data_IF_029703851146
#
_entry.id   IF_029703851146
#
_cell.length_a   1.000
_cell.length_b   1.000
_cell.length_c   1.000
_cell.angle_alpha   90.00
_cell.angle_beta   90.00
_cell.angle_gamma   90.00
#
_symmetry.space_group_name_H-M   'P 1'
#
loop_
_entity.id
_entity.type
_entity.pdbx_description
1 polymer ?
#
# COMPACT_ATOMS: atom_id res chain seq x y z
N UNK A 1 -4.87 32.84 1.95
CA UNK A 1 -4.88 31.85 1.52
C UNK A 1 -4.22 30.93 1.68
N UNK A 2 -2.90 30.95 1.56
CA UNK A 2 -1.54 30.85 1.47
C UNK A 2 -1.02 30.22 3.24
N UNK A 3 -1.18 31.14 3.84
CA UNK A 3 -1.10 31.11 5.49
C UNK A 3 -1.94 30.49 5.97
N UNK A 4 -3.09 30.18 5.68
CA UNK A 4 -4.06 29.15 6.42
C UNK A 4 -3.33 27.49 6.15
N UNK A 5 -3.07 27.22 4.74
CA UNK A 5 -2.33 26.42 4.56
C UNK A 5 -0.92 26.00 5.39
N UNK A 6 -0.38 26.83 5.11
CA UNK A 6 1.05 26.77 6.22
C UNK A 6 0.49 26.53 7.41
N UNK A 7 -0.24 27.16 8.38
CA UNK A 7 -0.59 27.03 9.29
C UNK A 7 -0.84 25.33 9.51
N UNK A 8 -1.84 25.06 9.02
CA UNK A 8 -2.44 23.98 9.14
C UNK A 8 -1.03 22.78 8.78
N UNK A 9 -0.30 22.87 8.02
CA UNK A 9 0.58 21.83 7.44
C UNK A 9 1.76 22.15 8.52
N UNK A 10 1.86 22.88 9.01
CA UNK A 10 3.04 23.29 10.56
C UNK A 10 2.08 21.92 11.99
N UNK A 11 0.46 22.19 11.99
CA UNK A 11 0.33 21.48 13.24
C UNK A 11 0.23 20.05 12.59
N UNK A 12 0.29 19.51 11.27
CA UNK A 12 0.15 17.85 10.87
C UNK A 12 2.03 17.44 10.14
N UNK A 13 2.45 18.29 10.22
CA UNK A 13 4.03 17.87 10.08
C UNK A 13 4.71 17.18 10.94
N UNK A 14 4.49 17.24 12.28
CA UNK A 14 5.20 16.54 13.24
C UNK A 14 4.63 15.38 13.35
N UNK A 15 2.96 14.61 12.77
CA UNK A 15 2.19 14.03 13.32
C UNK A 15 3.27 12.49 12.19
N UNK A 16 3.45 11.34 13.10
CA UNK A 16 3.95 10.20 12.74
C UNK A 16 2.96 9.36 11.69
N UNK A 17 2.16 9.66 11.11
CA UNK A 17 0.96 9.09 10.53
C UNK A 17 1.40 9.02 9.17
N UNK A 18 0.17 7.86 8.28
CA UNK A 18 0.30 7.78 7.02
C UNK A 18 0.59 8.87 6.03
N UNK A 19 0.54 9.03 4.77
CA UNK A 19 0.40 10.14 3.78
C UNK A 19 -0.96 10.23 3.33
N UNK A 20 -1.90 9.04 3.38
CA UNK A 20 -3.25 9.28 3.48
C UNK A 20 -4.10 9.75 4.90
N UNK A 21 -3.84 9.28 6.02
CA UNK A 21 -4.17 10.24 7.02
C UNK A 21 -3.86 11.63 6.90
N UNK A 22 -2.91 11.96 6.71
CA UNK A 22 -2.20 13.07 6.71
C UNK A 22 -2.90 14.17 5.92
N UNK A 23 -3.38 13.46 4.69
CA UNK A 23 -4.28 14.05 3.37
C UNK A 23 -5.55 14.38 4.30
N UNK A 24 -5.56 13.75 4.71
CA UNK A 24 -7.34 13.38 5.14
C UNK A 24 -7.39 14.75 6.38
N UNK A 25 -6.55 14.37 7.28
CA UNK A 25 -6.19 15.84 8.51
C UNK A 25 -6.09 17.11 8.04
N UNK A 26 -5.29 16.68 7.00
CA UNK A 26 -5.42 18.43 6.24
C UNK A 26 -6.29 18.88 5.74
N UNK A 27 -7.00 18.00 5.03
CA UNK A 27 -8.04 18.64 4.31
C UNK A 27 -9.67 19.00 5.30
N UNK A 28 -9.32 18.52 6.27
CA UNK A 28 -10.37 18.62 7.71
C UNK A 28 -10.10 19.76 8.12
N UNK A 29 -8.58 20.16 9.12
CA UNK A 29 -8.24 21.10 9.56
C UNK A 29 -8.52 22.73 8.65
N UNK A 30 -8.38 21.85 6.85
CA UNK A 30 -7.93 22.99 6.13
C UNK A 30 -9.51 23.89 6.06
N UNK A 31 -10.62 22.83 6.44
CA UNK A 31 -11.89 23.23 6.15
C UNK A 31 -12.32 23.80 7.10
N UNK A 32 -11.79 23.72 8.06
CA UNK A 32 -12.19 24.03 9.48
C UNK A 32 -11.83 25.51 9.46
N UNK A 33 -10.74 25.84 9.22
CA UNK A 33 -9.68 26.69 9.68
C UNK A 33 -10.56 27.63 8.46
N UNK A 34 -10.93 27.20 6.93
CA UNK A 34 -11.52 27.93 6.29
C UNK A 34 -12.68 28.58 6.88
N UNK A 35 -13.60 27.68 7.63
CA UNK A 35 -14.88 28.59 7.80
C UNK A 35 -14.59 29.71 8.59
N UNK A 36 -14.07 29.94 9.68
CA UNK A 36 -13.17 30.79 10.74
C UNK A 36 -12.70 31.50 9.75
N UNK A 37 -12.22 31.60 9.16
CA UNK A 37 -11.62 32.70 7.91
C UNK A 37 -12.69 33.80 7.39
N UNK A 38 -13.77 32.62 6.64
CA UNK A 38 -15.19 33.51 6.30
C UNK A 38 -15.87 34.22 6.81
N UNK A 39 -15.94 33.52 8.62
CA UNK A 39 -16.75 34.25 9.45
C UNK A 39 -15.77 35.95 10.08
N UNK A 40 -14.45 35.52 9.92
CA UNK A 40 -14.01 36.75 10.18
C UNK A 40 -13.87 37.58 9.39
N UNK A 41 -13.55 37.11 7.65
CA UNK A 41 -13.71 38.25 7.01
C UNK A 41 -14.95 38.68 7.00
N UNK A 42 -16.43 38.24 7.07
CA UNK A 42 -17.59 38.61 6.84
C UNK A 42 -17.41 39.55 7.87
N UNK A 43 -17.00 39.84 9.45
CA UNK A 43 -16.74 40.30 10.34
C UNK A 43 -16.14 41.70 9.95
N UNK A 44 -15.10 41.65 9.72
CA UNK A 44 -13.77 42.65 9.50
C UNK A 44 -13.90 42.99 7.75
N UNK A 45 -14.43 42.82 7.04
CA UNK A 45 -14.03 43.10 5.70
C UNK A 45 -12.93 43.33 5.03
N UNK A 46 -11.70 42.86 6.33
CA UNK A 46 -10.02 43.16 5.68
C UNK A 46 -9.57 41.45 5.80
N UNK A 47 -8.99 41.24 4.34
CA UNK A 47 -8.66 39.77 4.31
C UNK A 47 -7.20 39.56 5.20
N UNK A 48 -6.39 40.59 5.11
CA UNK A 48 -5.73 40.15 6.56
C UNK A 48 -5.54 40.54 7.61
N UNK A 49 -6.38 40.79 8.17
CA UNK A 49 -7.07 40.76 9.32
C UNK A 49 -7.82 39.92 9.63
N UNK A 50 -8.56 38.70 8.94
CA UNK A 50 -9.42 37.79 9.02
C UNK A 50 -8.72 37.11 9.39
N UNK A 51 -7.25 36.96 7.94
CA UNK A 51 -6.71 35.85 8.29
C UNK A 51 -6.02 35.35 9.78
N UNK A 52 -5.37 36.62 10.09
CA UNK A 52 -4.49 37.06 11.30
C UNK A 52 -5.08 36.22 12.57
N UNK A 53 -6.56 37.01 12.81
CA UNK A 53 -7.94 36.53 13.58
C UNK A 53 -8.26 35.04 13.39
N UNK A 54 -8.35 34.05 12.24
CA UNK A 54 -9.08 33.29 11.81
C UNK A 54 -7.50 32.23 12.51
N UNK A 55 -6.26 31.59 12.43
CA UNK A 55 -5.20 31.30 12.59
C UNK A 55 -5.21 31.99 14.36
N UNK A 56 -5.41 33.16 14.56
CA UNK A 56 -5.75 32.89 16.66
C UNK A 56 -6.43 32.58 17.28
N UNK A 57 -8.00 32.26 16.55
CA UNK A 57 -8.99 31.64 17.11
C UNK A 57 -9.00 30.27 16.92
N UNK A 58 -8.39 29.72 15.45
CA UNK A 58 -7.82 28.31 15.44
C UNK A 58 -7.21 27.62 16.66
N UNK A 59 -5.89 28.01 17.11
CA UNK A 59 -4.80 28.24 17.97
C UNK A 59 -3.67 27.96 17.62
N UNK A 60 -2.59 27.51 18.82
CA UNK A 60 -1.16 27.55 17.79
C UNK A 60 -0.93 26.40 17.63
N UNK A 61 -0.19 25.79 16.00
CA UNK A 61 -0.09 24.69 15.13
C UNK A 61 0.66 23.84 16.52
N UNK A 62 1.17 23.59 17.39
CA UNK A 62 1.65 23.17 18.35
C UNK A 62 1.00 22.27 19.32
N UNK A 63 -0.20 23.20 19.98
CA UNK A 63 -1.31 22.30 20.29
C UNK A 63 -2.29 21.59 19.99
N UNK A 64 -2.35 22.16 18.49
CA UNK A 64 -3.03 21.17 17.25
C UNK A 64 -2.57 19.96 17.41
N UNK A 65 -1.53 20.11 17.19
CA UNK A 65 -0.63 19.02 16.70
C UNK A 65 -0.32 17.87 18.01
N UNK A 66 -0.58 17.99 19.05
CA UNK A 66 -0.59 17.48 20.69
C UNK A 66 -2.17 17.06 20.85
N UNK A 67 -2.93 17.63 20.35
CA UNK A 67 -4.37 16.93 20.63
C UNK A 67 -4.73 16.09 19.79
N UNK A 68 -4.04 16.22 18.29
CA UNK A 68 -4.10 15.33 17.32
C UNK A 68 -3.04 14.15 17.33
N UNK A 69 -1.94 13.99 18.37
CA UNK A 69 -1.72 12.77 18.89
C UNK A 69 -2.53 12.28 19.76
N UNK A 70 -2.76 13.04 20.69
CA UNK A 70 -3.79 12.33 21.88
C UNK A 70 -4.65 11.32 21.37
N UNK A 71 -5.49 12.20 20.38
CA UNK A 71 -7.04 11.87 19.81
C UNK A 71 -6.24 10.43 18.79
N UNK A 72 -5.13 10.21 18.14
CA UNK A 72 -4.86 9.34 17.17
C UNK A 72 -4.43 7.93 18.07
N UNK A 73 -5.27 6.31 17.23
CA UNK A 73 -4.81 5.49 17.89
C UNK A 73 -3.30 4.92 17.84
N UNK A 74 -2.66 4.66 19.07
CA UNK A 74 -1.87 3.91 18.79
C UNK A 74 -0.75 3.46 17.90
N UNK A 75 -2.10 2.46 17.49
CA UNK A 75 -1.36 1.65 16.54
C UNK A 75 -0.59 2.47 14.74
N UNK A 76 -1.75 3.72 14.68
CA UNK A 76 -1.24 4.80 13.79
C UNK A 76 -0.14 4.57 13.47
N UNK A 77 1.06 4.99 14.48
CA UNK A 77 2.22 5.44 14.41
C UNK A 77 3.28 3.90 14.16
N UNK A 78 2.31 2.73 14.73
CA UNK A 78 3.36 1.38 14.22
C UNK A 78 2.82 1.34 12.70
N UNK A 79 2.16 1.29 12.15
CA UNK A 79 1.57 1.02 10.90
C UNK A 79 2.12 2.36 10.29
N UNK A 80 2.22 3.20 10.06
CA UNK A 80 3.22 4.32 9.77
C UNK A 80 4.87 3.83 9.69
N UNK A 81 5.16 2.93 10.49
CA UNK A 81 6.80 2.64 10.66
C UNK A 81 6.66 1.42 9.55
N UNK A 82 5.58 0.32 9.47
CA UNK A 82 5.72 -0.52 8.88
C UNK A 82 5.76 -0.53 7.78
N UNK A 83 6.58 -0.63 6.59
CA UNK A 83 6.60 -0.18 4.89
C UNK A 83 5.24 -0.98 4.09
N UNK A 84 4.92 -2.02 5.04
CA UNK A 84 3.80 -2.59 4.37
C UNK A 84 2.38 -1.88 4.19
N UNK A 85 2.15 -0.45 4.89
CA UNK A 85 1.11 -0.11 4.93
C UNK A 85 1.62 1.59 4.57
N UNK A 86 2.47 1.90 4.64
CA UNK A 86 3.03 2.82 3.88
C UNK A 86 2.10 3.51 2.45
N UNK A 87 1.10 3.82 2.08
CA UNK A 87 0.84 3.77 0.32
C UNK A 87 2.32 3.99 -0.66
N UNK A 88 2.20 3.42 -1.72
CA UNK A 88 3.68 3.51 -2.50
C UNK A 88 2.93 4.24 -2.89
N UNK A 89 3.72 5.41 -2.83
CA UNK A 89 3.15 6.79 -3.27
C UNK A 89 4.53 7.46 -4.60
N UNK A 90 3.98 7.05 -5.48
CA UNK A 90 4.40 8.26 -6.94
C UNK A 90 6.17 8.23 -7.21
N UNK A 91 6.89 8.08 -6.45
CA UNK A 91 8.32 8.36 -6.63
C UNK A 91 9.00 7.48 -7.85
N UNK A 92 9.37 7.36 -8.62
CA UNK A 92 9.95 5.83 -10.30
C UNK A 92 10.55 5.51 -9.34
N UNK A 93 9.89 4.97 -8.11
CA UNK A 93 10.85 3.51 -7.45
C UNK A 93 10.97 2.60 -8.55
N UNK A 94 11.94 1.87 -8.73
CA UNK A 94 12.61 0.50 -9.54
C UNK A 94 11.93 -0.15 -9.59
N UNK A 95 10.98 -0.82 -9.95
CA UNK A 95 9.82 -2.28 -10.10
C UNK A 95 10.76 -3.27 -9.07
N UNK A 96 11.64 -3.24 -9.29
CA UNK A 96 12.74 -4.06 -8.36
C UNK A 96 12.50 -3.78 -6.57
N UNK A 97 13.03 -2.32 -6.40
CA UNK A 97 12.14 -1.98 -5.27
C UNK A 97 10.93 -2.55 -4.44
N UNK A 98 9.64 -2.01 -5.42
CA UNK A 98 8.57 -2.48 -5.07
C UNK A 98 8.28 -4.44 -5.09
N UNK A 99 8.61 -4.88 -5.70
CA UNK A 99 9.06 -5.95 -5.99
C UNK A 99 9.65 -6.97 -4.53
N UNK A 100 10.92 -6.27 -4.45
CA UNK A 100 11.65 -6.26 -3.11
C UNK A 100 10.85 -6.51 -1.87
N UNK A 101 10.05 -5.27 -1.97
CA UNK A 101 9.52 -4.84 -0.46
C UNK A 101 8.02 -5.78 -0.26
N UNK A 102 7.35 -5.90 -1.64
CA UNK A 102 6.61 -7.23 -1.48
C UNK A 102 6.74 -8.55 -1.44
N UNK A 103 7.90 -8.93 -1.67
CA UNK A 103 8.63 -10.09 -1.40
C UNK A 103 8.72 -9.82 0.00
N UNK A 104 9.99 -9.43 0.74
CA UNK A 104 9.95 -9.26 1.91
C UNK A 104 8.39 -9.20 3.06
N UNK A 105 7.63 -8.59 2.59
CA UNK A 105 6.44 -8.48 3.09
C UNK A 105 5.62 -9.94 3.15
N UNK A 106 5.82 -10.18 1.78
CA UNK A 106 5.30 -11.82 1.76
C UNK A 106 6.10 -12.59 2.76
N UNK A 107 7.39 -12.89 2.65
CA UNK A 107 8.11 -14.12 3.78
C UNK A 107 7.57 -14.27 4.83
N UNK A 108 7.57 -12.24 5.81
CA UNK A 108 6.83 -12.18 7.07
C UNK A 108 5.42 -13.08 7.26
N UNK A 109 4.51 -13.09 6.31
CA UNK A 109 3.57 -13.90 6.28
C UNK A 109 3.43 -15.46 5.84
N UNK A 110 4.32 -15.54 4.96
CA UNK A 110 4.29 -17.10 4.46
C UNK A 110 5.51 -18.26 5.52
N UNK A 111 6.68 -17.26 6.38
CA UNK A 111 7.22 -17.85 7.18
C UNK A 111 6.43 -18.66 8.25
N UNK A 112 5.47 -18.53 9.25
CA UNK A 112 4.96 -18.73 10.10
C UNK A 112 3.59 -19.76 9.38
N UNK A 113 3.40 -19.60 7.85
CA UNK A 113 2.30 -20.64 7.32
C UNK A 113 3.32 -21.75 6.80
N UNK A 114 4.33 -21.65 6.63
CA UNK A 114 5.29 -22.44 5.40
C UNK A 114 5.98 -23.39 7.25
N UNK A 115 6.26 -23.04 8.39
CA UNK A 115 6.38 -23.65 9.49
C UNK A 115 5.41 -24.58 10.17
N UNK A 116 4.32 -24.20 9.70
CA UNK A 116 2.73 -24.61 10.06
C UNK A 116 2.75 -26.03 9.17
N UNK A 117 2.88 -25.62 7.79
CA UNK A 117 2.90 -26.37 6.82
C UNK A 117 4.18 -27.72 7.05
N UNK A 118 4.88 -27.33 6.70
CA UNK A 118 6.64 -28.73 6.73
C UNK A 118 6.81 -28.99 8.54
N UNK A 119 5.72 -28.45 9.63
CA UNK A 119 5.62 -29.00 10.59
C UNK A 119 4.80 -30.71 10.89
N UNK A 120 3.53 -30.11 10.04
CA UNK A 120 2.52 -31.25 9.24
C UNK A 120 2.94 -32.05 7.99
N UNK A 121 3.54 -31.62 7.69
CA UNK A 121 4.04 -33.11 6.78
C UNK A 121 5.54 -33.55 7.46
N UNK A 122 6.20 -33.34 8.16
CA UNK A 122 6.93 -34.31 9.18
C UNK A 122 6.44 -34.61 10.61
N UNK A 123 5.16 -34.06 10.70
CA UNK A 123 4.47 -35.10 11.79
C UNK A 123 3.51 -36.06 11.09
N UNK A 124 3.49 -36.26 9.89
CA UNK A 124 2.82 -37.67 8.97
C UNK A 124 4.19 -38.43 8.36
N UNK A 125 4.93 -38.32 9.05
CA UNK A 125 6.01 -39.31 8.54
C UNK A 125 6.22 -39.07 6.48
N UNK A 126 5.86 -37.95 6.30
CA UNK A 126 5.79 -37.84 4.64
C UNK A 126 6.84 -38.04 4.00
N UNK A 127 7.98 -36.99 5.09
CA UNK A 127 9.07 -36.46 4.19
C UNK A 127 10.37 -35.93 5.14
N UNK A 128 11.35 -36.12 5.50
CA UNK A 128 12.35 -35.70 6.58
C UNK A 128 12.33 -34.46 6.62
N UNK A 129 12.56 -33.70 7.88
CA UNK A 129 12.91 -32.06 8.46
C UNK A 129 13.39 -31.47 7.22
N UNK A 130 14.70 -31.80 6.40
CA UNK A 130 15.66 -31.68 5.47
C UNK A 130 15.01 -31.45 4.27
N UNK A 131 14.17 -32.53 4.14
CA UNK A 131 13.77 -31.84 2.84
C UNK A 131 12.19 -31.10 2.79
N UNK A 132 11.70 -31.11 4.11
CA UNK A 132 10.54 -29.72 4.63
C UNK A 132 11.24 -28.74 4.27
N UNK A 133 12.62 -28.15 5.04
CA UNK A 133 13.46 -26.98 4.91
C UNK A 133 13.13 -26.22 3.81
N UNK A 134 14.44 -27.81 2.93
CA UNK A 134 14.19 -26.97 1.28
C UNK A 134 13.55 -26.79 0.79
N UNK A 135 12.15 -27.57 0.74
CA UNK A 135 10.97 -27.11 -0.13
C UNK A 135 10.29 -26.07 0.32
N UNK A 136 10.66 -25.30 1.53
CA UNK A 136 10.15 -24.11 2.14
C UNK A 136 10.95 -23.05 1.83
N UNK A 137 12.38 -23.14 1.98
CA UNK A 137 13.26 -22.23 1.28
C UNK A 137 12.84 -21.64 -0.43
N UNK A 138 12.66 -23.08 -1.05
CA UNK A 138 12.70 -22.87 -2.23
C UNK A 138 11.22 -22.18 -3.19
N UNK A 139 10.08 -22.15 -1.98
CA UNK A 139 8.92 -21.81 -2.24
C UNK A 139 8.89 -20.45 -1.09
N UNK A 140 9.57 -19.62 -0.71
CA UNK A 140 10.62 -18.70 0.05
C UNK A 140 11.03 -17.41 -1.16
N UNK A 141 11.53 -18.25 -2.32
CA UNK A 141 12.70 -18.05 -3.37
C UNK A 141 12.15 -17.73 -4.79
N UNK A 142 10.84 -18.73 -4.65
CA UNK A 142 10.27 -18.88 -5.97
C UNK A 142 8.99 -18.28 -5.96
N UNK A 143 8.59 -17.62 -4.28
CA UNK A 143 7.59 -16.30 -4.88
C UNK A 143 7.88 -15.57 -5.23
N UNK A 144 8.94 -14.87 -5.11
CA UNK A 144 9.35 -13.82 -6.30
C UNK A 144 8.86 -13.31 -7.68
N UNK A 145 9.12 -14.87 -8.32
CA UNK A 145 8.71 -14.96 -10.12
C UNK A 145 7.05 -14.73 -9.89
N UNK A 146 6.61 -15.31 -8.45
CA UNK A 146 4.92 -14.84 -8.86
C UNK A 146 4.54 -13.48 -8.26
N UNK A 147 5.37 -12.68 -7.30
CA UNK A 147 5.17 -11.13 -6.74
C UNK A 147 5.43 -10.16 -7.80
N UNK A 148 6.18 -10.88 -8.89
CA UNK A 148 6.86 -9.43 -9.80
C UNK A 148 5.85 -9.94 -10.74
N UNK A 149 4.98 -10.74 -12.04
CA UNK A 149 4.28 -10.71 -12.66
C UNK A 149 2.78 -10.19 -11.61
N UNK A 150 2.73 -10.50 -10.66
CA UNK A 150 1.60 -10.38 -10.06
C UNK A 150 1.59 -8.79 -9.91
N UNK A 151 2.27 -7.71 -9.42
CA UNK A 151 2.60 -6.26 -9.18
C UNK A 151 2.82 -5.65 -10.83
N UNK A 152 3.37 -5.93 -11.36
CA UNK A 152 3.19 -6.16 -13.26
C UNK A 152 1.98 -5.84 -13.77
N UNK A 153 0.62 -6.90 -13.37
CA UNK A 153 -0.70 -7.15 -13.24
C UNK A 153 -1.29 -5.89 -13.20
N UNK A 154 -1.60 -6.00 -11.69
CA UNK A 154 -2.06 -4.42 -11.33
C UNK A 154 -1.60 -3.23 -11.37
N UNK A 155 -0.49 -3.03 -11.48
CA UNK A 155 0.16 -2.06 -11.70
C UNK A 155 -0.21 -1.83 -13.74
N UNK A 156 -0.27 -2.61 -14.59
CA UNK A 156 -0.53 -2.27 -15.50
C UNK A 156 -2.18 -2.48 -15.94
N UNK A 157 -2.97 -2.60 -15.24
CA UNK A 157 -5.00 -2.67 -15.11
C UNK A 157 -4.91 -1.34 -14.73
N UNK A 158 -4.03 -0.85 -13.34
CA UNK A 158 -4.61 0.30 -13.20
C UNK A 158 -3.75 1.64 -12.70
N UNK A 159 -2.60 1.56 -13.72
CA UNK A 159 -1.70 2.58 -13.81
C UNK A 159 -0.86 2.93 -12.66
N UNK A 160 -0.70 1.69 -12.00
CA UNK A 160 -0.02 2.08 -10.84
C UNK A 160 1.62 1.93 -11.00
N UNK A 161 2.59 2.74 -9.82
CA UNK A 161 4.12 2.03 -10.59
C UNK A 161 4.82 2.66 -11.67
N UNK A 162 4.24 3.77 -11.90
CA UNK A 162 4.72 4.68 -13.30
C UNK A 162 4.17 3.51 -14.53
N UNK A 163 3.44 2.50 -15.10
CA UNK A 163 2.96 1.45 -15.99
C UNK A 163 1.66 2.89 -16.50
N UNK A 164 2.00 2.63 -17.48
CA UNK A 164 0.57 3.19 -18.69
C UNK A 164 -0.32 2.00 -18.48
N UNK A 165 -1.74 2.16 -18.12
CA UNK A 165 -2.92 1.68 -18.35
C UNK A 165 -3.02 0.95 -19.75
N UNK A 166 -2.95 -0.54 -19.64
CA UNK A 166 -2.79 -2.06 -20.62
C UNK A 166 -3.27 -2.79 -20.13
N UNK A 167 -4.39 -3.31 -20.71
CA UNK A 167 -5.05 -4.81 -20.71
C UNK A 167 -4.29 -5.43 -21.12
N UNK A 168 -3.41 -5.39 -22.03
CA UNK A 168 -2.50 -6.29 -22.73
C UNK A 168 -0.86 -6.50 -21.89
N UNK A 169 -0.30 -5.42 -21.55
CA UNK A 169 0.26 -5.66 -20.48
C UNK A 169 0.04 -6.69 -19.24
N UNK A 170 -1.31 -6.30 -18.70
CA UNK A 170 -1.80 -6.68 -17.71
C UNK A 170 -1.91 -8.73 -17.98
N UNK A 171 -2.20 -9.09 -19.16
CA UNK A 171 -2.56 -10.20 -19.96
C UNK A 171 -0.91 -10.79 -20.01
N UNK A 172 0.07 -9.69 -20.41
CA UNK A 172 1.28 -10.49 -20.31
C UNK A 172 1.76 -11.23 -18.99
N UNK A 173 1.41 -9.91 -18.04
CA UNK A 173 2.18 -10.49 -16.58
C UNK A 173 1.48 -11.72 -16.32
N UNK A 174 -0.15 -11.76 -16.07
CA UNK A 174 -1.07 -12.84 -15.72
C UNK A 174 -0.60 -13.89 -16.63
N UNK A 175 -0.10 -14.25 -17.81
CA UNK A 175 0.58 -15.33 -18.42
C UNK A 175 2.09 -15.37 -17.74
N UNK A 176 2.84 -14.91 -18.11
CA UNK A 176 3.88 -14.88 -17.28
C UNK A 176 4.11 -15.80 -15.70
N UNK A 177 2.99 -15.06 -14.51
CA UNK A 177 2.97 -15.52 -13.82
C UNK A 177 2.42 -16.99 -13.95
N UNK A 178 1.30 -17.11 -14.45
CA UNK A 178 1.00 -18.87 -14.52
C UNK A 178 2.00 -19.37 -14.91
N UNK A 179 2.82 -19.09 -15.74
CA UNK A 179 3.85 -19.82 -16.54
C UNK A 179 4.98 -19.91 -15.47
N UNK A 180 5.32 -19.17 -14.64
CA UNK A 180 6.11 -19.70 -13.40
C UNK A 180 5.99 -20.46 -12.39
N UNK A 181 4.30 -20.30 -12.10
CA UNK A 181 3.98 -21.08 -11.31
C UNK A 181 3.93 -22.71 -11.66
N UNK A 182 3.47 -22.76 -13.16
CA UNK A 182 3.73 -24.30 -13.76
C UNK A 182 5.14 -24.78 -13.23
N UNK A 183 5.98 -24.37 -13.86
CA UNK A 183 6.98 -24.34 -13.36
C UNK A 183 7.37 -24.56 -12.05
N UNK A 184 7.28 -24.22 -11.20
CA UNK A 184 7.72 -24.44 -9.81
C UNK A 184 7.05 -25.50 -8.86
N UNK A 185 5.79 -25.87 -10.16
CA UNK A 185 4.65 -27.19 -9.72
C UNK A 185 5.58 -28.26 -10.16
N UNK A 186 6.08 -28.21 -11.45
CA UNK A 186 6.96 -29.40 -12.13
C UNK A 186 8.20 -29.08 -11.39
N UNK A 187 8.67 -28.33 -10.64
CA UNK A 187 10.09 -28.83 -9.89
C UNK A 187 9.28 -29.66 -8.42
N UNK A 188 8.29 -29.24 -8.22
CA UNK A 188 7.97 -29.66 -6.62
C UNK A 188 7.46 -31.31 -6.85
N UNK A 189 6.69 -31.16 -8.24
CA UNK A 189 6.21 -32.59 -8.25
C UNK A 189 7.33 -33.63 -8.14
N UNK A 190 8.50 -32.96 -8.97
CA UNK A 190 9.98 -33.85 -8.82
C UNK A 190 10.43 -34.06 -7.84
N UNK A 191 10.35 -33.18 -7.00
CA UNK A 191 11.20 -33.25 -5.96
C UNK A 191 10.66 -34.36 -4.73
N UNK A 192 9.14 -33.97 -4.34
CA UNK A 192 8.45 -34.65 -3.56
C UNK A 192 8.47 -36.12 -3.60
N UNK A 193 7.67 -36.32 -4.73
CA UNK A 193 7.32 -37.78 -5.48
C UNK A 193 6.68 -37.80 -6.74
N UNK A 194 6.59 -38.18 -7.54
CA UNK A 194 6.76 -38.49 -8.46
C UNK A 194 4.64 -39.18 -8.72
N UNK A 195 4.80 -39.69 -7.69
CA UNK A 195 3.50 -40.68 -7.88
C UNK A 195 2.15 -39.49 -6.76
N UNK A 196 2.28 -38.70 -6.88
CA UNK A 196 1.38 -38.01 -6.13
C UNK A 196 -0.02 -37.38 -7.38
N UNK A 197 -1.21 -37.27 -6.77
CA UNK A 197 -2.38 -37.13 -7.62
C UNK A 197 -2.06 -35.85 -8.36
N UNK A 198 -2.62 -35.28 -9.75
CA UNK A 198 -2.31 -34.32 -10.28
C UNK A 198 -3.48 -33.53 -9.60
N UNK A 199 -4.64 -33.70 -8.97
CA UNK A 199 -5.42 -32.68 -7.85
C UNK A 199 -4.54 -31.98 -6.75
N UNK A 200 -3.76 -32.37 -6.43
CA UNK A 200 -3.34 -32.06 -5.47
C UNK A 200 -2.72 -29.97 -5.70
N UNK A 201 -2.20 -30.33 -7.33
CA UNK A 201 -1.42 -29.48 -7.88
C UNK A 201 -2.41 -27.83 -8.45
N UNK A 202 -3.34 -29.02 -8.79
CA UNK A 202 -4.97 -28.10 -9.41
C UNK A 202 -5.48 -26.56 -8.78
N UNK A 203 -5.72 -27.16 -7.83
CA UNK A 203 -6.08 -26.20 -6.47
C UNK A 203 -5.25 -24.75 -6.25
N UNK A 204 -4.07 -25.00 -6.49
CA UNK A 204 -3.63 -23.63 -6.33
C UNK A 204 -2.84 -23.21 -7.86
N UNK A 205 -3.21 -23.51 -8.68
CA UNK A 205 -3.22 -23.29 -10.19
C UNK A 205 -4.07 -22.33 -10.08
N UNK A 206 -5.33 -22.07 -9.58
CA UNK A 206 -6.52 -21.44 -9.60
C UNK A 206 -6.80 -20.10 -9.11
N UNK A 207 -5.40 -20.40 -8.01
CA UNK A 207 -5.77 -19.10 -7.06
C UNK A 207 -5.26 -17.75 -7.77
N UNK A 208 -4.63 -17.64 -8.61
CA UNK A 208 -4.41 -16.72 -9.66
C UNK A 208 -5.30 -16.00 -10.51
N UNK A 209 -5.68 -17.17 -10.70
CA UNK A 209 -7.55 -16.53 -12.00
C UNK A 209 -8.16 -16.12 -11.08
N UNK A 210 -8.31 -16.92 -9.75
CA UNK A 210 -8.94 -15.89 -8.84
C UNK A 210 -8.55 -14.76 -8.45
N UNK A 211 -7.40 -14.25 -7.96
CA UNK A 211 -7.06 -13.59 -7.72
C UNK A 211 -7.21 -11.83 -8.68
N UNK A 212 -6.91 -12.59 -9.81
CA UNK A 212 -7.07 -12.10 -10.79
C UNK A 212 -8.63 -11.26 -11.19
N UNK A 213 -9.58 -12.42 -10.88
CA UNK A 213 -11.35 -12.06 -11.22
C UNK A 213 -11.37 -10.89 -10.02
N UNK A 214 -10.91 -11.21 -8.88
CA UNK A 214 -11.28 -10.19 -7.31
C UNK A 214 -10.39 -9.31 -7.77
N UNK A 215 -9.72 -8.65 -8.20
CA UNK A 215 -8.78 -7.33 -8.84
C UNK A 215 -9.97 -6.90 -10.00
N UNK A 216 -9.98 -7.85 -10.82
CA UNK A 216 -11.11 -6.97 -11.85
C UNK A 216 -12.88 -6.15 -11.10
N UNK A 217 -12.68 -6.70 -10.13
CA UNK A 217 -13.95 -6.32 -9.58
C UNK A 217 -14.26 -4.62 -9.25
N UNK A 218 -15.69 -4.23 -9.83
CA UNK A 218 -16.08 -2.88 -9.25
C UNK A 218 -15.61 -1.95 -7.96
N UNK A 219 -15.12 -2.84 -7.06
CA UNK A 219 -14.98 -2.54 -5.65
C UNK A 219 -13.70 -2.04 -5.89
N UNK A 220 -13.02 -3.13 -6.41
CA UNK A 220 -11.21 -2.75 -6.60
C UNK A 220 -10.88 -1.31 -7.20
N UNK A 221 -11.97 -0.94 -8.53
CA UNK A 221 -11.83 0.05 -9.65
C UNK A 221 -12.17 1.30 -8.73
N UNK A 222 -13.33 1.29 -7.82
CA UNK A 222 -13.51 2.58 -7.03
C UNK A 222 -12.42 2.62 -5.90
N UNK A 223 -11.91 2.06 -5.18
CA UNK A 223 -10.90 2.21 -4.45
C UNK A 223 -9.61 3.14 -5.28
N UNK A 224 -9.41 2.62 -6.09
CA UNK A 224 -8.20 3.15 -6.99
C UNK A 224 -8.29 4.36 -7.69
N UNK A 225 -9.67 4.61 -7.64
CA UNK A 225 -10.35 6.17 -8.69
C UNK A 225 -9.98 6.78 -7.49
N UNK A 226 -10.94 6.95 -6.38
CA UNK A 226 -10.78 7.69 -4.81
C UNK A 226 -8.96 7.94 -4.96
N UNK A 227 -8.41 7.13 -5.11
CA UNK A 227 -6.23 7.25 -4.82
C UNK A 227 -5.84 8.49 -5.95
N UNK A 228 -6.34 8.24 -7.18
CA UNK A 228 -5.84 8.86 -8.18
C UNK A 228 -6.17 10.48 -7.83
N UNK A 229 -7.89 10.61 -7.26
CA UNK A 229 -7.94 12.53 -6.82
C UNK A 229 -7.34 12.86 -5.97
N UNK A 230 -6.70 11.98 -4.59
CA UNK A 230 -5.79 12.26 -3.98
C UNK A 230 -4.75 12.83 -3.89
N UNK A 231 -4.17 11.49 -4.90
CA UNK A 231 -2.33 12.29 -5.83
C UNK A 231 -2.50 13.52 -6.42
N UNK A 232 -3.77 13.75 -6.69
CA UNK A 232 -3.87 15.18 -7.70
C UNK A 232 -3.32 16.39 -6.71
N UNK A 233 -4.70 16.37 -5.37
CA UNK A 233 -4.83 16.98 -4.21
C UNK A 233 -3.33 17.61 -3.60
N UNK A 234 -3.14 16.45 -3.23
CA UNK A 234 -1.73 16.19 -2.35
C UNK A 234 -0.44 17.15 -3.68
N UNK A 235 -0.03 16.52 -4.81
CA UNK A 235 0.96 17.40 -5.81
C UNK A 235 0.52 18.93 -5.56
N UNK A 236 -0.97 19.61 -5.58
CA UNK A 236 -1.41 21.08 -5.62
C UNK A 236 -0.93 21.63 -4.26
N UNK A 237 -0.93 20.41 -2.81
CA UNK A 237 -0.35 21.05 -1.81
C UNK A 237 1.45 21.39 -1.65
N UNK A 238 2.21 20.17 -1.84
CA UNK A 238 3.88 20.18 -2.51
C UNK A 238 3.72 21.25 -3.44
N UNK A 239 3.42 21.40 -4.32
CA UNK A 239 3.63 23.10 -5.22
C UNK A 239 3.64 24.01 -4.33
N UNK A 240 2.82 24.26 -3.41
CA UNK A 240 2.67 25.80 -2.51
C UNK A 240 3.47 25.25 -1.43
N UNK A 241 4.25 24.82 -0.93
CA UNK A 241 5.14 24.33 0.09
C UNK A 241 6.40 24.35 -0.53
N UNK A 242 6.93 24.59 -2.29
CA UNK A 242 8.14 24.77 -2.52
C UNK A 242 8.05 25.87 -3.06
N UNK A 243 7.39 27.05 -3.32
CA UNK A 243 7.76 28.52 -3.87
C UNK A 243 8.04 28.95 -2.12
N UNK A 244 8.06 28.12 -1.04
CA UNK A 244 9.01 28.98 -0.15
C UNK A 244 10.74 28.77 0.38
#
# INVERSE_FOLDING_TARGET
MKALMIHVEKAVRPLRITQGQRTAIREELYGHLLGIYEEELAASGNQQQAIDAAIKRFGAADEISQKLRETMPWYSAILSRVPWFSRIRSWPESHWRIAWRGWMTGILCWVPLGITWCSLLVFRDRITALKAITLWFLFACLSIVYLVPFVGMVGSLHGMYGLTRSIRRAIYFGLAGCLGQFLIYGLIRWFVRPNMPLAVFTLPVLIPLFTGLLCSTSGFKRLIAGDAEKDQRLAEWEQLTLEE
#
